data_IF_738607428995
#
_entry.id   IF_738607428995
#
_cell.length_a   1.000
_cell.length_b   1.000
_cell.length_c   1.000
_cell.angle_alpha   90.00
_cell.angle_beta   90.00
_cell.angle_gamma   90.00
#
_symmetry.space_group_name_H-M   'P 1'
#
loop_
_entity.id
_entity.type
_entity.pdbx_description
1 polymer ?
#
# COMPACT_ATOMS: atom_id res chain seq x y z
N UNK A 1 -15.62 8.51 -14.00
CA UNK A 1 -16.83 8.88 -13.51
C UNK A 1 -16.70 9.45 -12.21
N UNK A 2 -17.83 10.16 -12.12
CA UNK A 2 -17.94 10.32 -10.35
C UNK A 2 -17.84 9.65 -9.47
N UNK A 3 -17.58 10.04 -7.90
CA UNK A 3 -17.82 9.15 -7.08
C UNK A 3 -19.20 8.69 -7.18
N UNK A 4 -20.17 9.73 -7.00
CA UNK A 4 -21.58 9.19 -7.15
C UNK A 4 -21.97 7.82 -8.27
N UNK A 5 -21.54 8.45 -9.32
CA UNK A 5 -21.81 7.32 -10.56
C UNK A 5 -21.18 5.81 -9.89
N UNK A 6 -19.89 5.57 -9.69
CA UNK A 6 -19.30 4.31 -9.35
C UNK A 6 -19.69 3.67 -8.47
N UNK A 7 -20.23 4.20 -7.13
CA UNK A 7 -20.94 4.12 -5.88
C UNK A 7 -22.58 3.50 -6.78
N UNK A 8 -23.14 4.28 -7.46
CA UNK A 8 -24.05 4.09 -8.11
C UNK A 8 -24.35 2.65 -9.01
N UNK A 9 -23.22 2.46 -9.93
CA UNK A 9 -23.27 1.64 -11.02
C UNK A 9 -22.76 0.06 -9.88
N UNK A 10 -21.37 0.29 -8.72
CA UNK A 10 -21.71 -0.69 -7.91
C UNK A 10 -22.77 -1.14 -7.36
N UNK A 11 -23.79 -0.47 -6.59
CA UNK A 11 -24.87 -0.83 -6.07
C UNK A 11 -25.55 -1.84 -7.03
N UNK A 12 -25.95 -1.04 -8.76
CA UNK A 12 -26.48 -2.10 -9.24
C UNK A 12 -25.95 -3.06 -9.76
N UNK A 13 -24.97 -3.28 -10.01
CA UNK A 13 -23.65 -4.48 -10.12
C UNK A 13 -24.19 -5.77 -8.84
N UNK A 14 -24.46 -5.14 -7.69
CA UNK A 14 -25.03 -6.32 -6.57
C UNK A 14 -26.05 -6.14 -6.66
N UNK A 15 -26.73 -5.82 -7.20
CA UNK A 15 -28.26 -6.35 -7.35
C UNK A 15 -28.46 -7.81 -8.20
N UNK A 16 -29.00 -8.60 -7.02
CA UNK A 16 -29.38 -9.91 -7.38
C UNK A 16 -27.84 -10.90 -6.94
N UNK A 17 -26.80 -9.93 -6.61
CA UNK A 17 -25.55 -10.91 -6.21
C UNK A 17 -25.13 -10.41 -4.95
N UNK A 18 -25.67 -9.79 -3.74
CA UNK A 18 -25.67 -9.17 -3.08
C UNK A 18 -25.54 -10.52 -1.53
N UNK A 19 -26.67 -11.87 -2.09
CA UNK A 19 -25.71 -13.22 -1.44
C UNK A 19 -24.88 -13.41 -1.39
N UNK A 20 -23.91 -13.45 -2.69
CA UNK A 20 -22.81 -14.30 -2.91
C UNK A 20 -21.64 -13.15 -2.03
N UNK A 21 -22.14 -11.99 -2.35
CA UNK A 21 -21.45 -10.76 -2.25
C UNK A 21 -20.89 -10.94 -0.66
N UNK A 22 -21.85 -11.11 0.47
CA UNK A 22 -21.64 -11.32 1.63
C UNK A 22 -21.34 -12.65 2.12
N UNK A 23 -21.64 -13.36 1.70
CA UNK A 23 -21.05 -15.19 1.96
C UNK A 23 -19.69 -15.33 1.72
N UNK A 24 -19.11 -14.27 0.46
CA UNK A 24 -17.56 -14.14 0.14
C UNK A 24 -16.78 -13.60 1.74
N UNK A 25 -17.25 -12.07 1.55
CA UNK A 25 -17.13 -11.59 2.82
C UNK A 25 -16.87 -12.25 4.23
N UNK A 26 -18.19 -12.87 4.52
CA UNK A 26 -18.36 -13.58 5.96
C UNK A 26 -17.13 -14.93 5.84
N UNK A 27 -17.60 -15.57 4.41
CA UNK A 27 -16.27 -17.07 4.45
C UNK A 27 -14.95 -16.55 4.70
N UNK A 28 -14.14 -15.13 3.87
CA UNK A 28 -13.17 -14.93 4.30
C UNK A 28 -13.03 -14.45 5.34
N UNK A 29 -13.78 -13.42 6.32
CA UNK A 29 -13.32 -13.23 7.38
C UNK A 29 -13.25 -14.58 8.04
N UNK A 30 -14.29 -15.76 7.78
CA UNK A 30 -13.85 -16.78 9.11
C UNK A 30 -12.97 -17.66 8.97
N UNK A 31 -12.33 -18.00 7.38
CA UNK A 31 -11.34 -18.53 7.17
C UNK A 31 -10.12 -17.32 8.16
N UNK A 32 -9.88 -16.25 7.87
CA UNK A 32 -8.75 -15.81 8.91
C UNK A 32 -9.18 -15.79 10.15
N UNK A 33 -10.26 -15.45 10.71
CA UNK A 33 -10.53 -15.36 12.14
C UNK A 33 -10.34 -16.85 12.49
N UNK A 34 -10.46 -18.27 12.07
CA UNK A 34 -10.24 -19.18 12.46
C UNK A 34 -8.69 -19.89 12.12
N UNK A 35 -8.33 -19.45 10.92
CA UNK A 35 -6.85 -19.36 10.98
C UNK A 35 -5.84 -18.71 12.00
N UNK A 36 -6.12 -17.65 12.36
CA UNK A 36 -5.66 -17.25 12.93
C UNK A 36 -5.64 -17.19 14.80
N UNK A 37 -6.73 -18.00 14.80
CA UNK A 37 -7.26 -18.94 15.80
C UNK A 37 -6.67 -20.10 16.11
N UNK A 38 -6.53 -20.63 15.39
CA UNK A 38 -5.54 -21.84 15.14
C UNK A 38 -4.06 -21.45 15.20
N UNK A 39 -3.34 -21.48 14.25
CA UNK A 39 -2.41 -20.74 14.00
C UNK A 39 -1.23 -19.94 14.45
N UNK A 40 -2.34 -19.02 15.56
CA UNK A 40 -1.49 -18.02 16.39
C UNK A 40 -0.91 -18.28 17.41
N UNK A 41 -1.11 -19.87 17.88
CA UNK A 41 -0.51 -20.47 19.06
C UNK A 41 0.91 -21.27 18.79
N UNK A 42 1.24 -21.08 17.21
CA UNK A 42 2.27 -21.38 17.47
C UNK A 42 3.20 -20.68 16.70
N UNK A 43 4.28 -19.92 17.28
CA UNK A 43 5.10 -19.04 17.10
C UNK A 43 5.79 -18.96 15.81
N UNK A 44 6.07 -17.71 15.23
CA UNK A 44 6.71 -17.32 14.14
C UNK A 44 6.25 -18.34 13.18
N UNK A 45 5.75 -19.54 13.07
CA UNK A 45 5.47 -20.48 12.20
C UNK A 45 3.89 -20.20 11.92
N UNK A 46 3.41 -19.93 12.97
CA UNK A 46 2.25 -19.89 12.77
C UNK A 46 1.35 -18.44 11.99
N UNK A 47 2.55 -17.18 12.69
CA UNK A 47 1.90 -15.77 11.66
C UNK A 47 3.09 -16.25 9.93
N UNK A 48 3.68 -16.73 9.86
CA UNK A 48 4.46 -17.08 8.30
C UNK A 48 2.72 -18.05 7.58
N UNK A 49 2.49 -18.95 8.46
CA UNK A 49 1.32 -19.85 7.52
C UNK A 49 0.32 -18.74 7.54
N UNK A 50 -0.23 -18.12 8.00
CA UNK A 50 -1.50 -17.15 8.21
C UNK A 50 -1.33 -16.23 6.91
N UNK A 51 0.23 -15.32 6.87
CA UNK A 51 0.48 -14.30 5.74
C UNK A 51 0.48 -15.39 4.48
N UNK A 52 0.83 -16.50 4.55
CA UNK A 52 0.80 -17.41 3.09
C UNK A 52 -0.28 -17.64 2.48
N UNK A 53 -1.42 -17.60 3.63
CA UNK A 53 -2.90 -17.72 3.38
C UNK A 53 -3.69 -16.66 2.39
N UNK A 54 -3.33 -15.48 3.60
CA UNK A 54 -3.87 -14.66 3.21
C UNK A 54 -3.87 -13.22 1.96
N UNK A 55 -2.80 -13.42 1.37
CA UNK A 55 -2.33 -12.93 0.61
C UNK A 55 -2.92 -13.56 -1.04
N UNK A 56 -3.11 -15.27 -1.31
CA UNK A 56 -3.53 -15.35 -2.25
C UNK A 56 -5.34 -15.71 -2.06
N UNK A 57 -5.74 -15.00 -0.92
CA UNK A 57 -7.21 -15.52 -0.47
C UNK A 57 -7.85 -13.83 -0.79
N UNK A 58 -6.70 -12.91 -0.29
CA UNK A 58 -7.22 -11.52 -0.51
C UNK A 58 -7.32 -11.42 -2.27
N UNK A 59 -6.28 -11.81 -2.96
CA UNK A 59 -6.71 -11.13 -4.27
C UNK A 59 -7.63 -12.34 -5.12
N UNK A 60 -7.74 -13.48 -4.35
CA UNK A 60 -8.89 -14.35 -5.27
C UNK A 60 -10.57 -13.47 -4.91
N UNK A 61 -10.88 -13.15 -3.49
CA UNK A 61 -11.97 -12.04 -3.40
C UNK A 61 -11.81 -11.13 -3.94
N UNK A 62 -10.43 -10.52 -4.35
CA UNK A 62 -10.55 -9.10 -5.19
C UNK A 62 -10.95 -9.22 -6.48
N UNK A 63 -11.16 -10.76 -6.92
CA UNK A 63 -11.44 -10.78 -8.54
C UNK A 63 -12.28 -11.27 -8.78
N UNK A 64 -13.26 -11.56 -7.36
CA UNK A 64 -14.67 -12.57 -7.64
C UNK A 64 -15.06 -10.60 -7.39
N UNK A 65 -15.11 -9.92 -6.69
CA UNK A 65 -15.98 -8.58 -6.72
C UNK A 65 -15.58 -7.90 -8.14
N UNK A 66 -14.77 -7.66 -8.75
CA UNK A 66 -14.54 -7.36 -10.41
C UNK A 66 -15.02 -8.16 -11.14
N UNK A 67 -15.79 -9.73 -10.78
CA UNK A 67 -16.64 -10.58 -11.82
C UNK A 67 -17.68 -10.14 -11.30
N UNK A 68 -17.96 -9.79 -10.08
CA UNK A 68 -19.22 -9.03 -9.85
C UNK A 68 -19.63 -7.48 -10.59
N UNK A 69 -18.56 -7.04 -10.21
CA UNK A 69 -18.63 -5.34 -11.18
C UNK A 69 -18.97 -5.60 -12.75
N UNK A 70 -18.40 -6.84 -12.76
CA UNK A 70 -18.76 -7.26 -14.68
C UNK A 70 -19.68 -7.84 -15.00
N UNK A 71 -20.76 -7.65 -14.15
CA UNK A 71 -21.83 -8.93 -13.73
C UNK A 71 -21.63 -10.39 -14.40
N UNK A 72 -20.88 -10.71 -13.92
CA UNK A 72 -20.37 -12.29 -14.25
C UNK A 72 -21.20 -12.65 -12.97
N UNK A 73 -21.06 -13.81 -12.84
CA UNK A 73 -22.04 -15.01 -11.46
C UNK A 73 -20.98 -16.40 -11.47
N UNK A 74 -19.79 -15.51 -10.56
CA UNK A 74 -19.27 -15.77 -10.26
C UNK A 74 -19.78 -16.78 -8.72
N UNK A 75 -19.28 -18.48 -8.72
CA UNK A 75 -19.62 -19.11 -7.72
C UNK A 75 -18.86 -18.87 -6.53
N UNK A 76 -18.92 -19.07 -5.38
CA UNK A 76 -18.22 -19.63 -3.87
C UNK A 76 -16.81 -19.76 -4.42
N UNK A 77 -16.07 -20.67 -4.88
CA UNK A 77 -14.91 -21.38 -5.09
C UNK A 77 -14.08 -20.32 -5.51
N UNK A 78 -14.81 -19.22 -6.65
CA UNK A 78 -13.86 -18.61 -7.38
C UNK A 78 -13.13 -17.60 -6.53
N UNK A 79 -13.33 -17.32 -5.17
CA UNK A 79 -12.12 -16.52 -4.35
C UNK A 79 -11.11 -17.63 -4.13
N UNK A 80 -10.93 -18.76 -3.83
CA UNK A 80 -9.74 -19.78 -4.18
C UNK A 80 -9.00 -19.77 -5.50
N UNK A 81 -9.77 -19.09 -6.24
CA UNK A 81 -9.05 -18.62 -7.53
C UNK A 81 -7.36 -18.20 -7.89
N UNK A 82 -7.18 -17.46 -7.12
CA UNK A 82 -5.82 -16.64 -6.00
C UNK A 82 -4.71 -17.79 -6.10
N UNK A 83 -5.24 -18.52 -5.56
CA UNK A 83 -4.21 -20.17 -4.82
C UNK A 83 -3.45 -20.56 -6.13
N UNK A 84 -4.44 -20.75 -7.44
CA UNK A 84 -3.61 -21.41 -8.28
C UNK A 84 -2.72 -20.41 -9.37
N UNK A 85 -2.32 -19.40 -8.62
CA UNK A 85 -1.63 -18.45 -8.96
C UNK A 85 -0.94 -18.03 -7.91
N UNK A 86 -0.76 -18.75 -7.27
CA UNK A 86 -0.10 -18.66 -5.61
C UNK A 86 1.29 -17.45 -5.67
N UNK A 87 2.45 -17.94 -6.29
CA UNK A 87 3.58 -17.31 -6.12
C UNK A 87 3.29 -15.73 -7.13
N UNK A 88 2.65 -15.87 -8.15
CA UNK A 88 2.31 -14.02 -8.41
C UNK A 88 1.38 -13.12 -6.78
N UNK A 89 0.06 -14.06 -7.05
CA UNK A 89 -0.82 -13.39 -5.69
C UNK A 89 -0.08 -13.39 -4.76
N UNK A 90 0.61 -14.29 -3.84
CA UNK A 90 1.43 -13.67 -2.67
C UNK A 90 2.43 -13.01 -2.71
N UNK A 91 3.22 -13.03 -3.96
CA UNK A 91 4.55 -12.01 -3.73
C UNK A 91 4.23 -10.45 -4.54
N UNK A 92 2.70 -10.29 -5.25
CA UNK A 92 2.51 -9.15 -5.02
C UNK A 92 1.81 -8.18 -3.45
N UNK A 93 1.21 -9.40 -3.25
CA UNK A 93 0.86 -8.94 -1.37
C UNK A 93 2.05 -8.83 -0.82
N UNK A 94 3.03 -9.80 -0.81
CA UNK A 94 4.19 -9.16 0.13
C UNK A 94 5.14 -8.11 -0.19
N UNK A 95 5.24 -7.93 -1.74
CA UNK A 95 5.51 -6.41 -2.12
C UNK A 95 4.78 -5.05 -1.50
N UNK A 96 3.63 -4.69 -2.03
CA UNK A 96 2.75 -4.21 -1.50
C UNK A 96 2.78 -3.93 -0.15
N UNK A 97 2.35 -5.33 0.92
CA UNK A 97 3.15 -5.32 2.30
C UNK A 97 4.23 -4.49 2.93
N UNK A 98 5.59 -4.69 2.13
CA UNK A 98 6.68 -4.10 2.49
C UNK A 98 6.72 -2.68 1.63
N UNK A 99 6.30 -2.38 0.69
CA UNK A 99 6.52 -0.66 0.18
C UNK A 99 5.38 -0.31 0.83
N UNK A 100 4.02 -0.27 1.24
CA UNK A 100 3.31 0.45 2.34
C UNK A 100 4.35 0.23 3.54
N UNK A 101 4.58 -0.34 4.16
CA UNK A 101 5.10 -0.74 5.53
C UNK A 101 6.19 0.63 5.70
N UNK A 102 7.45 0.30 4.79
CA UNK A 102 8.30 1.09 4.36
C UNK A 102 8.01 2.66 4.53
N UNK A 103 6.98 2.47 3.43
CA UNK A 103 6.33 4.28 3.77
C UNK A 103 5.41 4.76 4.46
N UNK A 104 5.37 3.85 5.69
CA UNK A 104 3.94 4.24 6.40
C UNK A 104 5.40 4.19 7.95
N UNK A 105 6.27 3.75 7.95
CA UNK A 105 7.65 3.99 8.64
C UNK A 105 8.35 5.11 8.64
N UNK A 106 8.45 6.05 7.32
CA UNK A 106 8.97 7.35 6.94
C UNK A 106 8.10 7.95 7.56
N UNK A 107 6.69 8.31 7.25
CA UNK A 107 5.84 9.06 7.59
C UNK A 107 3.97 8.51 7.60
N UNK A 108 3.36 8.89 7.99
CA UNK A 108 2.10 8.00 8.34
C UNK A 108 1.29 8.72 6.73
N UNK A 109 1.61 9.82 6.36
CA UNK A 109 0.30 10.46 4.95
C UNK A 109 1.25 9.71 4.13
N UNK A 110 2.37 10.01 3.36
CA UNK A 110 2.76 9.03 2.46
C UNK A 110 2.36 7.61 2.21
N UNK A 111 2.33 6.57 3.64
CA UNK A 111 2.06 5.68 3.90
C UNK A 111 0.59 5.29 3.27
N UNK A 112 -0.34 5.97 3.92
CA UNK A 112 -1.55 6.58 2.74
C UNK A 112 -1.87 6.73 1.43
N UNK A 113 -0.96 7.35 0.93
CA UNK A 113 -1.18 7.54 -0.17
C UNK A 113 -0.77 6.48 -1.04
N UNK A 114 0.54 5.79 -0.65
CA UNK A 114 1.30 4.81 -1.30
C UNK A 114 0.23 3.39 -1.24
N UNK A 115 -0.58 3.52 -0.26
CA UNK A 115 -1.64 2.55 -0.30
C UNK A 115 -2.68 2.56 -1.17
N UNK A 116 -2.66 4.27 -1.17
CA UNK A 116 -3.82 4.07 -2.82
C UNK A 116 -3.09 4.10 -4.27
N UNK A 117 -1.95 4.15 -4.69
CA UNK A 117 -1.06 3.75 -5.39
C UNK A 117 -1.24 2.63 -5.46
N UNK A 118 -1.16 1.45 -5.19
CA UNK A 118 -0.88 0.04 -5.54
C UNK A 118 -2.31 -0.30 -5.17
N UNK A 119 -3.56 -0.16 -5.03
CA UNK A 119 -5.02 -0.65 -4.74
C UNK A 119 -5.03 -1.37 -6.19
N UNK A 120 -4.76 -0.93 -7.65
CA UNK A 120 -5.16 -1.62 -8.74
C UNK A 120 -4.65 -2.87 -8.88
N UNK A 121 -3.17 -3.13 -8.52
CA UNK A 121 -2.50 -4.11 -8.60
C UNK A 121 -3.44 -5.39 -8.20
N UNK A 122 -3.56 -5.70 -7.69
CA UNK A 122 -4.72 -7.25 -7.71
C UNK A 122 -5.89 -7.43 -8.92
N UNK A 123 -5.91 -6.44 -9.33
CA UNK A 123 -7.39 -6.27 -10.47
C UNK A 123 -6.79 -6.27 -11.60
N UNK A 124 -5.65 -5.67 -12.30
CA UNK A 124 -4.60 -5.73 -13.18
C UNK A 124 -4.00 -7.77 -13.03
N UNK A 125 -3.59 -7.76 -12.14
CA UNK A 125 -3.10 -9.51 -12.08
C UNK A 125 -4.00 -10.67 -12.45
N UNK A 126 -5.12 -10.25 -12.76
CA UNK A 126 -6.74 -10.91 -12.97
C UNK A 126 -6.63 -10.51 -14.36
N UNK A 127 -6.49 -8.91 -14.93
CA UNK A 127 -6.65 -9.18 -16.49
C UNK A 127 -5.45 -9.85 -17.35
N UNK A 128 -4.18 -9.16 -16.65
CA UNK A 128 -2.81 -9.45 -17.20
C UNK A 128 -2.38 -10.98 -16.53
N UNK A 129 -2.72 -12.16 -17.05
CA UNK A 129 -2.50 -13.22 -16.40
C UNK A 129 -1.46 -13.62 -16.45
N UNK A 130 -0.47 -13.10 -17.73
CA UNK A 130 1.40 -12.81 -18.09
C UNK A 130 2.26 -11.92 -17.22
N UNK A 131 1.03 -10.99 -16.38
CA UNK A 131 2.27 -9.73 -16.30
C UNK A 131 3.16 -10.46 -14.73
N UNK A 132 4.50 -9.68 -14.54
CA UNK A 132 4.82 -10.09 -13.09
C UNK A 132 4.19 -9.09 -11.74
N UNK A 133 4.58 -9.92 -10.72
CA UNK A 133 3.89 -9.02 -9.75
C UNK A 133 4.62 -7.06 -9.12
N UNK A 134 5.93 -7.11 -9.93
CA UNK A 134 6.29 -5.80 -9.31
C UNK A 134 5.56 -5.24 -10.97
N UNK A 135 5.51 -5.40 -12.06
CA UNK A 135 5.03 -4.81 -12.79
C UNK A 135 3.67 -4.13 -13.01
N UNK A 136 3.11 -5.04 -12.42
CA UNK A 136 1.49 -5.34 -12.09
C UNK A 136 1.69 -3.66 -10.91
N UNK A 137 2.57 -3.64 -10.13
CA UNK A 137 2.55 -2.52 -8.84
C UNK A 137 2.90 -1.39 -10.08
N UNK A 138 3.29 -1.45 -10.72
CA UNK A 138 4.13 -0.60 -11.08
C UNK A 138 3.20 0.07 -12.17
N UNK A 139 2.54 -0.56 -12.87
CA UNK A 139 1.21 -0.35 -13.57
C UNK A 139 0.45 0.56 -12.70
N UNK A 140 -0.30 -0.28 -11.38
CA UNK A 140 -1.24 0.90 -10.79
C UNK A 140 -0.37 1.70 -10.57
N UNK A 141 0.83 2.00 -9.97
CA UNK A 141 1.21 3.46 -9.39
C UNK A 141 0.94 4.47 -10.85
N UNK A 142 0.95 3.74 -12.22
CA UNK A 142 1.21 4.93 -13.55
C UNK A 142 -0.88 5.08 -13.68
N UNK A 143 -1.60 3.99 -13.46
CA UNK A 143 -3.23 4.01 -13.81
C UNK A 143 -3.28 5.38 -12.67
N UNK A 144 -3.09 4.94 -10.94
CA UNK A 144 -3.29 5.63 -10.24
C UNK A 144 -3.08 7.27 -10.20
N UNK A 145 -2.43 7.70 -11.00
CA UNK A 145 -1.59 8.85 -11.00
C UNK A 145 -2.30 9.81 -11.37
N UNK A 146 -2.84 10.83 -10.50
CA UNK A 146 -4.07 12.26 -10.98
C UNK A 146 -5.35 11.32 -10.00
N UNK A 147 -5.33 10.09 -9.79
CA UNK A 147 -6.53 9.70 -9.62
C UNK A 147 -7.01 9.27 -7.99
N UNK A 148 -5.54 9.24 -7.34
CA UNK A 148 -5.55 9.12 -5.91
C UNK A 148 -6.25 9.77 -4.96
N UNK A 149 -6.66 10.73 -4.56
CA UNK A 149 -7.52 11.70 -4.00
C UNK A 149 -8.91 11.70 -4.14
N UNK A 150 -9.61 10.82 -5.53
CA UNK A 150 -10.57 10.31 -6.08
C UNK A 150 -10.89 8.79 -5.07
N UNK A 151 -9.89 7.96 -5.24
CA UNK A 151 -10.54 6.75 -4.42
C UNK A 151 -10.00 7.33 -3.01
N UNK A 152 -9.25 7.99 -2.32
CA UNK A 152 -9.37 8.53 -0.77
C UNK A 152 -11.18 8.99 -0.63
N UNK A 153 -11.72 9.74 -1.51
CA UNK A 153 -12.97 10.59 -1.39
C UNK A 153 -14.02 9.66 -1.35
N UNK A 154 -13.85 8.57 -2.32
CA UNK A 154 -14.80 7.46 -2.14
C UNK A 154 -14.62 6.28 -0.89
N UNK A 155 -13.07 6.04 -0.62
CA UNK A 155 -13.38 5.19 0.72
C UNK A 155 -13.52 6.27 1.42
N UNK A 156 -13.41 7.28 1.95
CA UNK A 156 -13.98 8.41 3.11
C UNK A 156 -15.59 8.18 3.19
N UNK A 157 -16.08 8.16 2.20
CA UNK A 157 -17.49 7.76 2.24
C UNK A 157 -18.11 6.74 2.87
N UNK A 158 -17.24 5.70 2.71
CA UNK A 158 -17.97 4.38 3.34
C UNK A 158 -17.27 4.67 4.66
N UNK A 159 -16.12 4.86 5.20
CA UNK A 159 -15.39 5.00 6.75
C UNK A 159 -16.45 5.68 7.33
N UNK A 160 -17.16 6.99 7.16
CA UNK A 160 -17.72 7.54 7.89
C UNK A 160 -19.21 6.70 8.73
N UNK A 161 -19.40 5.37 8.22
CA UNK A 161 -20.25 4.40 8.63
C UNK A 161 -19.50 3.91 9.90
N UNK A 162 -18.53 3.84 10.15
CA UNK A 162 -17.69 3.32 11.24
C UNK A 162 -17.64 4.34 12.13
N UNK A 163 -18.24 5.43 12.19
CA UNK A 163 -17.65 6.42 13.31
C UNK A 163 -18.89 6.43 14.31
N UNK A 164 -20.13 5.89 14.16
CA UNK A 164 -21.23 5.71 14.86
C UNK A 164 -20.34 4.45 16.01
N UNK A 165 -20.27 2.93 15.57
CA UNK A 165 -20.32 2.66 16.41
C UNK A 165 -18.65 2.80 17.03
N UNK A 166 -17.76 3.44 16.34
CA UNK A 166 -16.29 3.55 16.94
C UNK A 166 -16.57 4.66 18.26
N UNK A 167 -17.36 5.90 18.18
CA UNK A 167 -18.05 6.30 19.32
C UNK A 167 -18.69 5.63 20.58
N UNK A 168 -19.34 4.32 19.77
CA UNK A 168 -20.09 3.85 20.81
C UNK A 168 -19.33 2.62 21.92
N UNK A 169 -17.74 2.31 21.14
CA UNK A 169 -16.39 1.66 21.74
C UNK A 169 -16.07 2.31 22.43
N UNK A 170 -15.54 3.36 21.80
CA UNK A 170 -14.75 4.51 23.41
C UNK A 170 -15.67 5.04 23.98
N UNK A 171 -16.73 5.09 23.96
CA UNK A 171 -18.04 5.22 25.11
C UNK A 171 -17.80 4.30 26.72
N UNK A 172 -18.07 2.93 25.79
CA UNK A 172 -17.96 1.60 26.63
C UNK A 172 -16.40 1.50 27.43
N UNK A 173 -15.71 1.82 26.71
CA UNK A 173 -14.21 1.61 27.16
C UNK A 173 -13.81 2.36 28.08
N UNK A 174 -13.96 3.63 28.22
CA UNK A 174 -13.91 5.06 29.51
C UNK A 174 -14.90 4.24 30.29
N UNK A 175 -16.09 3.88 30.11
CA UNK A 175 -17.20 3.54 31.10
C UNK A 175 -16.15 2.40 31.98
N UNK A 176 -15.84 1.52 31.16
CA UNK A 176 -14.72 -0.16 31.83
C UNK A 176 -13.50 0.50 32.34
N UNK A 177 -12.70 1.69 31.85
CA UNK A 177 -11.87 1.83 32.59
C UNK A 177 -12.06 2.77 33.86
N UNK A 178 -12.89 3.62 33.97
CA UNK A 178 -13.53 4.35 35.10
C UNK A 178 -13.85 3.65 36.10
N UNK A 179 -15.00 2.08 35.86
CA UNK A 179 -15.22 1.41 36.64
C UNK A 179 -13.99 0.55 37.48
N UNK A 180 -12.75 -0.15 36.06
CA UNK A 180 -12.24 -1.01 36.79
C UNK A 180 -10.97 0.09 37.79
N UNK A 181 -10.72 1.29 37.36
CA UNK A 181 -9.96 1.92 38.09
C UNK A 181 -10.39 2.01 39.80
N UNK A 182 -11.89 2.55 39.73
CA UNK A 182 -12.29 2.20 41.28
C UNK A 182 -12.36 1.48 42.13
N UNK A 183 -12.64 0.28 41.47
CA UNK A 183 -12.21 -1.35 42.24
C UNK A 183 -10.99 -1.28 42.54
N UNK A 184 -10.33 -0.38 41.89
CA UNK A 184 -8.42 -0.73 42.36
C UNK A 184 -8.15 0.01 43.55
N UNK A 185 -9.00 1.21 43.69
CA UNK A 185 -8.97 2.23 45.08
C UNK A 185 -9.83 1.93 46.24
N UNK A 186 -10.93 0.54 46.01
CA UNK A 186 -11.55 0.61 47.10
C UNK A 186 -11.69 -0.70 47.98
N UNK A 187 -10.97 -0.62 48.86
CA UNK A 187 -10.78 -1.73 49.81
C UNK A 187 -11.51 -3.23 50.08
N UNK A 188 -12.60 -2.61 50.42
CA UNK A 188 -13.99 -3.11 51.30
C UNK A 188 -14.96 -3.26 49.88
N UNK A 189 -15.38 -4.32 49.65
CA UNK A 189 -16.21 -4.65 48.62
C UNK A 189 -17.73 -4.64 49.15
N UNK A 190 -18.13 -4.34 50.39
CA UNK A 190 -19.56 -4.14 50.88
C UNK A 190 -19.38 -2.44 50.44
N UNK A 191 -18.68 -2.14 50.44
CA UNK A 191 -19.20 -0.59 49.96
C UNK A 191 -19.77 -0.28 48.79
N UNK A 192 -20.99 0.71 48.95
CA UNK A 192 -22.07 0.95 47.72
C UNK A 192 -20.85 1.48 46.07
N UNK A 193 -19.78 2.53 46.35
CA UNK A 193 -18.85 2.45 45.38
C UNK A 193 -18.57 1.59 44.30
N UNK A 194 -18.31 0.21 45.52
CA UNK A 194 -17.61 -0.54 44.73
C UNK A 194 -18.21 -1.78 43.81
N UNK A 195 -19.85 -1.54 44.52
CA UNK A 195 -21.01 -2.27 43.66
C UNK A 195 -21.00 -1.41 42.19
N UNK A 196 -21.43 0.31 42.45
CA UNK A 196 -21.43 0.82 41.16
C UNK A 196 -20.80 0.91 39.97
N UNK A 197 -19.26 0.52 40.79
CA UNK A 197 -17.96 0.59 39.59
C UNK A 197 -17.96 -0.79 38.88
N UNK A 198 -18.18 -1.37 39.74
CA UNK A 198 -18.33 -3.61 39.45
C UNK A 198 -19.61 -3.35 37.99
N UNK A 199 -20.70 -2.41 38.53
CA UNK A 199 -21.53 -2.15 38.04
C UNK A 199 -21.34 -1.56 36.53
N UNK A 200 -20.87 -0.62 36.40
CA UNK A 200 -20.37 0.61 35.40
C UNK A 200 -19.13 -0.47 34.56
N UNK A 201 -18.28 -1.16 35.18
CA UNK A 201 -17.60 -1.98 34.13
C UNK A 201 -18.06 -3.04 33.30
N UNK A 202 -19.03 -3.40 34.27
CA UNK A 202 -20.63 -4.51 33.42
C UNK A 202 -20.89 -3.77 31.89
N UNK A 203 -21.49 -3.10 32.36
CA UNK A 203 -22.80 -1.69 31.50
C UNK A 203 -21.38 -2.02 30.58
N UNK A 204 -20.06 -1.14 30.44
CA UNK A 204 -19.25 -0.83 29.68
C UNK A 204 -18.76 -1.90 28.97
N UNK A 205 -18.61 -2.93 29.00
CA UNK A 205 -18.80 -4.06 28.53
C UNK A 205 -19.53 -4.30 27.65
N UNK A 206 -20.84 -4.24 28.06
CA UNK A 206 -22.72 -4.71 27.16
C UNK A 206 -22.19 -3.79 25.86
N UNK A 207 -21.89 -2.22 26.17
CA UNK A 207 -21.74 -1.36 25.12
C UNK A 207 -20.45 -1.55 23.95
N UNK A 208 -19.08 -2.42 24.54
CA UNK A 208 -18.18 -2.85 23.30
C UNK A 208 -18.63 -3.82 22.80
N UNK A 209 -19.34 -4.54 23.49
CA UNK A 209 -20.14 -6.05 22.65
C UNK A 209 -21.33 -5.24 21.74
N UNK A 210 -21.98 -4.39 22.37
CA UNK A 210 -23.00 -4.27 20.90
C UNK A 210 -22.29 -3.45 19.83
N UNK A 211 -20.96 -2.50 20.26
CA UNK A 211 -20.68 -1.84 18.69
C UNK A 211 -19.47 -2.87 18.18
N UNK A 212 -19.53 -3.70 18.91
CA UNK A 212 -18.61 -4.52 17.81
C UNK A 212 -19.75 -5.86 16.79
N UNK A 213 -20.82 -5.69 17.72
CA UNK A 213 -22.26 -6.40 16.55
C UNK A 213 -22.45 -5.30 15.57
N UNK A 214 -22.74 -4.12 16.22
CA UNK A 214 -23.06 -2.70 14.85
C UNK A 214 -22.42 -2.85 13.62
N UNK A 215 -21.16 -2.88 14.54
CA UNK A 215 -19.99 -2.98 13.23
C UNK A 215 -20.17 -4.00 12.32
N UNK A 216 -20.46 -5.25 12.96
CA UNK A 216 -20.51 -6.52 12.44
C UNK A 216 -20.95 -6.22 11.21
N UNK A 217 -22.47 -6.05 11.57
CA UNK A 217 -23.76 -5.72 10.46
C UNK A 217 -23.30 -4.48 9.60
N UNK A 218 -22.71 -3.77 10.05
CA UNK A 218 -22.36 -2.45 9.12
C UNK A 218 -21.49 -3.17 7.78
N UNK A 219 -20.43 -3.84 8.39
CA UNK A 219 -19.45 -4.82 7.42
C UNK A 219 -20.49 -5.73 6.37
N UNK A 220 -21.14 -6.17 6.54
CA UNK A 220 -21.92 -6.82 5.76
C UNK A 220 -22.27 -6.62 4.76
N UNK A 221 -22.81 -5.24 4.39
CA UNK A 221 -22.96 -4.27 3.95
C UNK A 221 -22.33 -3.18 3.33
N UNK A 222 -21.52 -2.91 3.84
CA UNK A 222 -20.22 -1.93 3.63
C UNK A 222 -19.06 -2.65 2.72
N UNK A 223 -18.28 -3.57 3.28
CA UNK A 223 -17.48 -4.32 2.66
C UNK A 223 -17.55 -4.79 0.98
N UNK A 224 -19.00 -5.51 1.02
CA UNK A 224 -19.27 -5.68 -0.25
C UNK A 224 -19.56 -4.49 -1.07
N UNK A 225 -19.88 -3.45 -0.93
CA UNK A 225 -20.46 -2.57 -1.22
C UNK A 225 -19.15 -1.13 -1.64
N UNK A 226 -18.65 -1.29 -1.04
CA UNK A 226 -16.68 -0.59 -1.49
C UNK A 226 -16.24 -1.28 -2.13
N UNK A 227 -15.89 -2.74 -1.93
CA UNK A 227 -14.89 -3.41 -3.27
C UNK A 227 -15.15 -3.19 -4.31
N UNK A 228 -16.72 -3.83 -4.36
CA UNK A 228 -17.07 -3.58 -5.83
C UNK A 228 -16.95 -2.04 -6.43
N UNK A 229 -17.54 -1.00 -5.30
CA UNK A 229 -17.03 0.45 -5.93
C UNK A 229 -15.87 0.33 -6.48
N UNK A 230 -14.95 0.12 -5.78
CA UNK A 230 -12.82 -0.07 -6.23
C UNK A 230 -12.88 -0.85 -7.39
N UNK A 231 -13.71 -2.04 -7.70
CA UNK A 231 -13.57 -2.79 -8.61
C UNK A 231 -14.27 -2.20 -9.99
N UNK A 232 -15.40 -1.42 -9.66
CA UNK A 232 -15.81 -0.38 -10.85
C UNK A 232 -14.94 0.87 -11.31
N UNK A 233 -14.10 1.12 -9.73
CA UNK A 233 -13.47 2.40 -10.22
C UNK A 233 -11.76 1.90 -11.09
N UNK A 234 -12.12 0.92 -10.94
CA UNK A 234 -10.77 0.17 -11.92
C UNK A 234 -11.15 0.07 -13.36
N UNK A 235 -12.24 -0.94 -13.81
CA UNK A 235 -12.52 -0.41 -14.47
C UNK A 235 -12.75 0.61 -15.41
N UNK A 236 -13.63 2.10 -14.65
CA UNK A 236 -13.32 3.38 -15.08
C UNK A 236 -12.07 3.82 -15.71
N UNK A 237 -11.20 3.19 -14.80
CA UNK A 237 -9.75 3.76 -15.11
C UNK A 237 -8.71 2.55 -16.41
N UNK A 238 -9.20 1.40 -16.61
CA UNK A 238 -8.85 0.84 -17.30
C UNK A 238 -9.22 1.11 -19.00
N UNK A 239 -10.62 1.33 -18.80
CA UNK A 239 -11.08 2.10 -19.72
C UNK A 239 -10.51 3.55 -20.67
N UNK A 240 -10.08 4.18 -19.55
CA UNK A 240 -9.84 5.55 -19.80
C UNK A 240 -8.37 4.94 -20.20
N UNK A 241 -7.64 4.37 -19.95
CA UNK A 241 -6.28 3.74 -20.16
C UNK A 241 -6.20 2.72 -22.02
N UNK A 242 -7.43 2.39 -22.17
CA UNK A 242 -7.20 1.38 -23.50
C UNK A 242 -7.58 2.46 -24.91
N UNK A 243 -7.34 3.76 -24.77
CA UNK A 243 -7.15 4.98 -25.51
C UNK A 243 -5.92 5.61 -25.84
N UNK A 244 -5.14 4.95 -24.89
CA UNK A 244 -3.57 5.26 -24.74
C UNK A 244 -2.67 4.01 -24.87
N UNK A 245 -2.91 2.85 -25.04
CA UNK A 245 -2.09 1.70 -24.78
C UNK A 245 -2.67 0.57 -25.94
N UNK A 246 -2.00 1.26 -27.11
CA UNK A 246 -1.90 0.36 -28.68
C UNK A 246 -0.21 -0.11 -27.99
N UNK A 247 -0.67 -1.46 -28.39
CA UNK A 247 0.55 -2.59 -28.31
C UNK A 247 2.17 -2.41 -27.93
N UNK A 248 2.30 -1.10 -27.31
CA UNK A 248 3.55 -0.28 -27.21
C UNK A 248 4.49 -1.45 -25.96
N UNK A 249 3.50 -1.88 -24.78
CA UNK A 249 4.00 -2.14 -23.34
C UNK A 249 4.47 -3.52 -23.15
N UNK A 250 5.34 -4.13 -24.36
CA UNK A 250 6.26 -5.09 -23.58
C UNK A 250 7.00 -4.26 -23.33
N UNK A 251 7.36 -3.89 -21.89
CA UNK A 251 8.52 -3.53 -21.46
C UNK A 251 9.55 -4.25 -21.30
N UNK A 252 10.24 -3.95 -22.73
CA UNK A 252 12.12 -4.52 -23.09
C UNK A 252 12.01 -3.30 -21.67
N UNK A 253 13.16 -3.72 -20.95
CA UNK A 253 13.97 -2.50 -19.93
C UNK A 253 14.97 -1.96 -20.75
N UNK A 254 14.42 -1.33 -21.38
CA UNK A 254 15.72 -0.35 -21.86
C UNK A 254 16.94 0.07 -20.80
N UNK A 255 18.06 -0.49 -20.61
CA UNK A 255 18.43 -0.77 -19.36
C UNK A 255 19.04 0.66 -19.89
N UNK A 256 18.72 1.84 -18.92
CA UNK A 256 19.06 2.84 -18.40
C UNK A 256 20.14 3.11 -18.03
N UNK A 257 21.06 2.99 -18.90
CA UNK A 257 22.65 3.23 -18.68
C UNK A 257 22.95 4.55 -17.97
N UNK A 258 23.37 4.66 -16.52
CA UNK A 258 22.62 6.45 -15.95
C UNK A 258 24.25 7.04 -16.95
N UNK A 259 24.63 6.58 -17.64
CA UNK A 259 25.41 7.38 -18.06
C UNK A 259 26.59 7.12 -19.81
N UNK A 260 24.98 6.33 -20.38
CA UNK A 260 24.42 6.45 -21.66
C UNK A 260 24.71 7.49 -22.53
N UNK A 261 25.35 8.09 -23.35
CA UNK A 261 25.16 9.36 -23.49
C UNK A 261 24.22 9.43 -24.55
N UNK A 262 23.42 9.86 -23.89
CA UNK A 262 21.59 10.59 -24.64
C UNK A 262 22.60 11.45 -25.83
N UNK A 263 21.51 11.42 -27.02
CA UNK A 263 21.66 12.00 -28.40
C UNK A 263 22.04 13.45 -28.28
N UNK A 264 22.40 14.33 -28.75
CA UNK A 264 23.30 15.56 -29.18
C UNK A 264 23.27 16.54 -28.07
N UNK A 265 24.65 16.58 -27.99
CA UNK A 265 24.81 17.80 -27.17
C UNK A 265 24.62 19.20 -27.82
N UNK A 266 23.69 20.00 -27.35
CA UNK A 266 22.65 21.18 -27.60
C UNK A 266 24.08 22.35 -27.65
N UNK A 267 25.11 21.95 -26.83
CA UNK A 267 26.59 22.91 -26.77
C UNK A 267 27.39 22.37 -27.80
N UNK A 268 27.76 21.19 -28.41
CA UNK A 268 28.51 20.75 -29.40
C UNK A 268 28.67 21.89 -30.58
N UNK A 269 27.95 22.76 -30.84
CA UNK A 269 28.56 23.98 -31.57
C UNK A 269 28.71 25.34 -30.84
N UNK A 270 30.48 25.37 -31.34
CA UNK A 270 31.13 26.21 -30.43
C UNK A 270 30.90 27.89 -30.74
N UNK A 271 30.02 28.49 -30.36
CA UNK A 271 29.55 30.03 -31.21
C UNK A 271 30.56 30.68 -30.28
N UNK A 272 31.67 30.35 -30.07
CA UNK A 272 32.79 31.58 -29.91
C UNK A 272 33.31 32.15 -30.99
N UNK A 273 32.69 34.03 -30.81
CA UNK A 273 33.44 34.66 -32.23
C UNK A 273 34.76 34.75 -32.13
N UNK A 274 35.29 34.78 -33.30
CA UNK A 274 36.56 34.60 -34.10
C UNK A 274 37.38 35.81 -33.10
N UNK A 275 38.43 34.74 -32.23
CA UNK A 275 39.45 35.90 -31.89
C UNK A 275 39.41 35.68 -29.99
N UNK A 276 38.63 34.67 -29.77
CA UNK A 276 38.79 34.44 -28.16
C UNK A 276 38.98 32.83 -27.46
N UNK A 277 40.35 32.55 -28.10
CA UNK A 277 40.86 31.19 -27.59
C UNK A 277 42.26 31.32 -26.91
N UNK A 278 42.90 30.06 -26.56
CA UNK A 278 44.35 30.10 -26.39
C UNK A 278 45.17 30.04 -27.49
N UNK A 279 44.60 30.04 -28.71
CA UNK A 279 45.56 30.11 -29.62
C UNK A 279 45.51 31.48 -30.02
N UNK A 280 44.66 32.87 -29.44
CA UNK A 280 45.29 33.76 -30.19
C UNK A 280 46.04 34.81 -29.02
N UNK A 281 46.86 33.69 -27.78
CA UNK A 281 48.04 34.53 -27.56
C UNK A 281 49.35 34.14 -28.04
N UNK A 282 50.10 35.35 -27.98
CA UNK A 282 51.40 34.81 -28.51
C UNK A 282 52.13 34.02 -27.67
N UNK A 283 53.05 33.12 -28.13
CA UNK A 283 53.69 32.33 -26.92
C UNK A 283 55.00 33.34 -26.91
N UNK A 284 55.40 33.45 -25.42
CA UNK A 284 56.28 34.11 -24.95
C UNK A 284 57.97 33.87 -25.12
N UNK A 285 58.39 34.76 -25.57
CA UNK A 285 60.05 34.16 -25.99
C UNK A 285 60.72 33.85 -24.80
N UNK A 286 61.46 32.68 -24.95
CA UNK A 286 62.17 31.91 -24.33
C UNK A 286 63.52 32.62 -23.65
N UNK A 287 63.50 32.95 -22.03
CA UNK A 287 65.09 33.68 -21.99
C UNK A 287 66.13 32.42 -21.65
N UNK A 288 67.44 33.25 -22.50
CA UNK A 288 68.22 32.35 -22.32
C UNK A 288 68.78 32.04 -20.80
N UNK A 289 69.15 30.66 -20.37
CA UNK A 289 69.17 30.25 -18.90
C UNK A 289 70.98 30.46 -19.24
N UNK A 290 71.39 31.29 -18.04
CA UNK A 290 73.07 30.89 -17.86
C UNK A 290 73.86 29.75 -16.57
N UNK A 291 74.13 28.74 -16.99
CA UNK A 291 74.50 28.14 -16.32
C UNK A 291 75.13 28.52 -14.91
N UNK A 292 74.91 27.61 -14.01
CA UNK A 292 75.84 28.24 -12.34
C UNK A 292 75.83 26.73 -11.83
N UNK A 293 76.60 26.67 -11.18
CA UNK A 293 77.14 24.83 -10.48
C UNK A 293 77.61 24.52 -8.70
N UNK A 294 77.58 23.32 -8.92
CA UNK A 294 77.25 22.14 -8.51
C UNK A 294 77.49 22.72 -6.50
N UNK A 295 77.00 21.26 -5.77
CA UNK A 295 77.56 21.04 -4.37
C UNK A 295 76.63 21.39 -3.61
N UNK A 296 76.86 20.99 -2.22
CA UNK A 296 76.28 19.15 -1.78
C UNK A 296 75.50 18.83 -0.78
N UNK A 297 75.35 17.63 -0.47
CA UNK A 297 74.88 17.04 0.38
C UNK A 297 74.72 17.31 1.58
N UNK A 298 74.10 16.84 2.54
CA UNK A 298 73.63 16.64 4.29
C UNK A 298 72.52 15.71 4.37
N UNK A 299 72.89 14.75 5.98
CA UNK A 299 71.98 13.80 5.49
C UNK A 299 70.95 13.63 6.47
N UNK A 300 70.43 12.49 7.09
CA UNK A 300 69.57 11.42 7.99
C UNK A 300 68.86 11.74 9.23
N UNK A 301 67.47 11.76 9.24
CA UNK A 301 67.13 10.58 9.31
C UNK A 301 66.95 9.90 11.04
N UNK A 302 65.81 9.67 11.68
CA UNK A 302 65.94 9.55 13.05
C UNK A 302 64.56 8.44 13.06
N UNK A 303 64.99 7.14 13.24
CA UNK A 303 64.50 6.24 13.35
C UNK A 303 64.10 6.06 15.07
N UNK A 304 62.83 6.10 15.99
CA UNK A 304 62.58 5.22 16.89
C UNK A 304 61.35 4.26 16.85
N UNK A 305 61.68 2.81 17.39
CA UNK A 305 60.37 2.16 18.32
C UNK A 305 61.18 1.58 19.32
N UNK A 306 60.93 1.73 20.34
CA UNK A 306 60.13 1.03 21.38
C UNK A 306 60.87 1.97 23.06
#
# INVERSE_FOLDING_TARGET
MTISQVKQTAKESLRGNWGIAIGIFVLAWLIETVGGGVLGWIPVVGWIALFLLTGPLYTGVAWVYLAISRREQPDVAYMFSGFKQFGRTFLAYLLISIFTFLWSLLLIVPGIIKTYSYSQTFFILRDNPNISALDAITESRHMMNGHKGRLFGLSLTFLLWYLIPLAVAIAGTVIVAGGMATTSYTADPAEVISALAAGATFGGLVLILASWLITLGISLYVYPYLITSIAVFYDDLYAATEGTFTEETVIVEEEVNPFGATEADPFAEDTHPEGFGPDAAKEPETPVVPEAPETPEAPKDNNEPK
#
